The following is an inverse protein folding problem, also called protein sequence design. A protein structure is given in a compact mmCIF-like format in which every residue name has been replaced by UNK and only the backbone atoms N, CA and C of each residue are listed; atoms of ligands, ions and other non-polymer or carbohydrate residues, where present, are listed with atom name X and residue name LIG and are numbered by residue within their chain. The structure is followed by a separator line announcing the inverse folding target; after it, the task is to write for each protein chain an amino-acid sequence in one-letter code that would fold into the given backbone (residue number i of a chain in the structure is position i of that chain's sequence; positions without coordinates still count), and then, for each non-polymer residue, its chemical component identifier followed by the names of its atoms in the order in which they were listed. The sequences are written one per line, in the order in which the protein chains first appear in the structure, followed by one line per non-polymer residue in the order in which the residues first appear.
data_IF_042601695055
#
_entry.id   IF_042601695055
#
_cell.length_a   1.000
_cell.length_b   1.000
_cell.length_c   1.000
_cell.angle_alpha   90.00
_cell.angle_beta   90.00
_cell.angle_gamma   90.00
#
_symmetry.space_group_name_H-M   'P 1'
#
loop_
_entity.id
_entity.type
_entity.pdbx_description
1 polymer ?
#
# COMPACT_ATOMS: atom_id res chain seq x y z
N UNK A 1 22.47 -4.17 -42.57
CA UNK A 1 21.93 -4.92 -41.25
C UNK A 1 20.41 -5.37 -42.02
N UNK A 2 20.22 -6.61 -42.34
CA UNK A 2 19.29 -7.51 -42.83
C UNK A 2 17.85 -6.85 -42.45
N UNK A 3 16.68 -6.27 -43.09
CA UNK A 3 15.32 -6.43 -42.34
C UNK A 3 15.33 -7.21 -41.33
N UNK A 4 15.47 -8.97 -41.39
CA UNK A 4 15.15 -9.71 -40.06
C UNK A 4 15.66 -9.44 -39.00
N UNK A 5 17.29 -8.53 -39.20
CA UNK A 5 18.05 -8.44 -37.83
C UNK A 5 17.02 -7.23 -37.46
N UNK A 6 16.78 -6.21 -38.16
CA UNK A 6 15.64 -5.01 -37.56
C UNK A 6 14.09 -5.51 -36.66
N UNK A 7 13.43 -6.37 -37.76
CA UNK A 7 12.70 -6.77 -37.08
C UNK A 7 12.80 -7.24 -35.46
N UNK A 8 13.42 -8.54 -35.50
CA UNK A 8 14.15 -9.26 -34.31
C UNK A 8 14.66 -8.23 -32.94
N UNK A 9 15.06 -6.86 -33.38
CA UNK A 9 15.56 -6.12 -32.35
C UNK A 9 14.46 -5.26 -32.04
N UNK A 10 13.32 -5.04 -32.87
CA UNK A 10 11.96 -4.47 -32.60
C UNK A 10 11.14 -5.00 -31.47
N UNK A 11 11.18 -6.72 -31.72
CA UNK A 11 10.80 -7.58 -31.12
C UNK A 11 11.26 -7.78 -29.47
N UNK A 12 11.94 -7.72 -29.61
CA UNK A 12 13.48 -7.66 -28.32
C UNK A 12 13.22 -6.69 -27.40
N UNK A 13 13.25 -5.06 -28.08
CA UNK A 13 12.72 -3.95 -27.13
C UNK A 13 11.40 -4.44 -26.81
N UNK A 14 9.90 -4.55 -27.32
CA UNK A 14 8.51 -4.76 -27.10
C UNK A 14 8.60 -5.62 -26.40
N UNK A 15 9.36 -6.48 -25.93
CA UNK A 15 9.30 -7.94 -24.69
C UNK A 15 9.52 -7.21 -23.64
N UNK A 16 11.01 -6.82 -23.84
CA UNK A 16 11.32 -6.03 -22.79
C UNK A 16 10.65 -5.11 -21.90
N UNK A 17 10.13 -4.42 -22.64
CA UNK A 17 9.12 -3.25 -22.13
C UNK A 17 7.94 -3.45 -21.61
N UNK A 18 7.34 -4.87 -22.45
CA UNK A 18 6.22 -5.45 -21.75
C UNK A 18 6.71 -6.35 -20.36
N UNK A 19 8.03 -6.48 -19.65
CA UNK A 19 8.06 -7.55 -19.12
C UNK A 19 8.43 -6.44 -17.60
N UNK A 20 9.09 -5.14 -18.09
CA UNK A 20 9.37 -4.28 -17.11
C UNK A 20 7.76 -3.75 -16.72
N UNK A 21 6.87 -3.00 -17.71
CA UNK A 21 5.72 -3.15 -16.99
C UNK A 21 4.98 -4.30 -16.39
N UNK A 22 4.78 -5.31 -16.28
CA UNK A 22 4.61 -6.25 -15.64
C UNK A 22 4.83 -6.52 -14.07
N UNK A 23 6.27 -6.72 -14.15
CA UNK A 23 7.17 -6.77 -12.86
C UNK A 23 7.44 -5.31 -12.01
N UNK A 24 7.01 -4.75 -12.52
CA UNK A 24 7.15 -3.13 -12.41
C UNK A 24 6.72 -3.18 -10.13
N UNK A 25 7.89 -3.19 -9.45
CA UNK A 25 8.20 -3.26 -8.25
C UNK A 25 7.11 -2.36 -7.69
N UNK A 26 6.43 -1.48 -8.15
CA UNK A 26 6.18 0.14 -7.52
C UNK A 26 4.66 -0.15 -6.22
N UNK A 27 4.43 -1.42 -6.01
CA UNK A 27 3.51 -2.08 -4.80
C UNK A 27 4.82 -2.26 -3.42
N UNK A 28 5.37 -1.43 -2.74
CA UNK A 28 5.69 -1.83 -1.59
C UNK A 28 4.54 -1.93 -0.64
N UNK A 29 3.71 -2.85 -0.93
CA UNK A 29 2.88 -3.06 0.23
C UNK A 29 4.01 -2.79 1.53
N UNK A 30 2.96 -2.15 2.23
CA UNK A 30 3.82 -2.03 3.64
C UNK A 30 2.91 -2.87 4.04
N UNK A 31 3.95 -4.42 4.66
CA UNK A 31 2.96 -5.03 5.17
C UNK A 31 3.57 -5.20 7.08
N UNK A 32 2.55 -3.96 7.47
CA UNK A 32 2.54 -3.93 8.89
C UNK A 32 1.45 -2.79 9.39
N UNK A 33 0.71 -3.05 10.17
CA UNK A 33 -0.34 -2.74 10.89
C UNK A 33 0.32 -1.32 12.23
N UNK A 34 0.37 -0.49 11.59
CA UNK A 34 0.53 0.29 12.66
C UNK A 34 -0.44 0.32 14.28
N UNK A 35 0.57 -0.09 14.94
CA UNK A 35 -0.03 -0.19 16.53
C UNK A 35 -0.14 1.39 17.03
N UNK A 36 -0.98 1.91 17.68
CA UNK A 36 -1.36 3.34 17.91
C UNK A 36 -2.24 2.84 19.62
N UNK A 37 -1.38 3.39 20.25
CA UNK A 37 -1.76 2.89 22.00
C UNK A 37 -2.60 4.61 21.99
N UNK A 38 -3.58 4.15 22.52
CA UNK A 38 -5.15 4.51 22.82
C UNK A 38 -5.23 4.86 24.65
N UNK A 39 -5.24 5.98 25.21
CA UNK A 39 -6.11 5.62 26.65
C UNK A 39 -7.45 5.35 26.41
N UNK A 40 -7.93 4.89 27.58
CA UNK A 40 -9.37 4.23 27.83
C UNK A 40 -10.72 5.34 28.00
N UNK A 41 -9.58 6.36 27.91
CA UNK A 41 -10.25 8.30 27.83
C UNK A 41 -10.41 8.45 26.57
N UNK A 42 -10.62 9.47 26.26
CA UNK A 42 -11.35 10.63 25.49
C UNK A 42 -10.70 10.29 23.83
N UNK A 43 -9.41 9.66 23.82
CA UNK A 43 -8.45 9.07 22.71
C UNK A 43 -8.73 7.96 22.48
N UNK A 44 -8.96 7.37 23.30
CA UNK A 44 -9.60 5.96 22.52
C UNK A 44 -10.85 6.04 21.94
N UNK A 45 -12.05 6.89 22.42
CA UNK A 45 -13.00 7.74 21.92
C UNK A 45 -12.75 8.37 20.33
N UNK A 46 -11.78 9.02 20.03
CA UNK A 46 -11.44 9.77 19.00
C UNK A 46 -10.82 8.77 17.93
N UNK A 47 -10.27 7.82 18.18
CA UNK A 47 -9.75 7.07 17.74
C UNK A 47 -10.63 5.81 16.27
N UNK A 48 -11.45 5.26 17.53
CA UNK A 48 -12.41 4.35 17.74
C UNK A 48 -13.39 5.10 16.30
N UNK A 49 -13.89 6.44 16.65
CA UNK A 49 -14.48 7.06 15.75
C UNK A 49 -13.91 7.22 14.50
N UNK A 50 -12.85 7.52 14.40
CA UNK A 50 -12.14 7.82 13.10
C UNK A 50 -12.02 6.73 12.27
N UNK A 51 -11.60 5.25 12.72
CA UNK A 51 -11.54 4.30 12.10
C UNK A 51 -13.10 3.77 11.54
N UNK A 52 -14.39 3.70 12.56
CA UNK A 52 -15.67 3.59 12.28
C UNK A 52 -16.27 4.16 11.38
N UNK A 53 -15.79 5.53 11.42
CA UNK A 53 -16.82 6.34 10.29
C UNK A 53 -15.94 6.72 8.84
N UNK A 54 -15.20 5.69 8.76
CA UNK A 54 -14.50 5.63 7.18
C UNK A 54 -13.86 7.02 7.16
N UNK A 55 -13.70 8.19 8.40
CA UNK A 55 -13.50 9.43 7.55
C UNK A 55 -12.22 9.75 6.68
N UNK A 56 -11.38 8.53 6.65
CA UNK A 56 -10.46 8.51 5.09
C UNK A 56 -11.06 7.64 4.43
N UNK A 57 -11.56 8.32 3.72
CA UNK A 57 -12.61 7.11 2.23
C UNK A 57 -11.61 6.93 1.58
N UNK A 58 -10.78 7.40 1.54
CA UNK A 58 -9.22 6.97 0.16
C UNK A 58 -8.27 5.85 0.72
N UNK A 59 -8.44 5.50 2.00
CA UNK A 59 -7.64 4.74 2.74
C UNK A 59 -7.93 4.03 3.43
N UNK A 60 -7.69 2.84 3.22
CA UNK A 60 -8.25 1.64 4.66
C UNK A 60 -7.93 1.40 5.73
N UNK A 61 -8.10 2.53 6.55
CA UNK A 61 -7.47 2.45 7.65
C UNK A 61 -7.63 1.26 9.00
N UNK A 62 -8.64 0.39 8.90
CA UNK A 62 -9.28 -0.48 9.09
C UNK A 62 -7.79 -1.56 9.33
N UNK A 63 -7.55 -2.14 8.37
CA UNK A 63 -6.26 -2.51 7.60
C UNK A 63 -5.14 -1.79 8.04
N UNK A 64 -5.00 -0.88 8.62
CA UNK A 64 -3.92 -0.34 8.63
C UNK A 64 -3.45 0.39 10.40
N UNK A 65 -4.69 0.18 11.09
CA UNK A 65 -4.33 0.81 12.64
C UNK A 65 -4.86 -0.54 13.15
N UNK A 66 -3.92 -1.12 14.24
CA UNK A 66 -4.36 -1.74 15.65
C UNK A 66 -4.52 -0.69 16.40
N UNK A 67 -5.57 0.14 17.19
CA UNK A 67 -5.66 0.09 18.45
C UNK A 67 -5.36 -0.67 19.74
N UNK A 68 -4.42 -0.27 20.45
CA UNK A 68 -4.04 -0.84 22.06
C UNK A 68 -4.38 -0.03 23.32
N UNK A 69 -5.63 -0.53 23.95
CA UNK A 69 -5.57 0.40 25.31
C UNK A 69 -4.03 0.41 26.14
N UNK A 70 -4.04 1.20 26.36
CA UNK A 70 -2.63 1.70 27.67
C UNK A 70 -3.52 2.51 29.06
N UNK A 71 -3.23 1.74 30.08
CA UNK A 71 -4.09 1.60 31.13
C UNK A 71 -3.55 3.03 31.53
N UNK A 72 -3.61 4.25 32.17
CA UNK A 72 -3.31 5.16 32.28
C UNK A 72 -3.28 4.97 34.04
N UNK A 73 -1.62 5.27 34.48
CA UNK A 73 -1.46 4.91 35.83
C UNK A 73 -1.78 5.69 36.90
#
# INVERSE_FOLDING_TARGET
MDKSKKILIGLSILIGSLFIWFFNPNDEKIDGHIRVGVSDDTSGFVINYLINQKYFSDLDVENLIEPYSINDC
#
